data_IF_615705360180
#
_entry.id   IF_615705360180
#
_cell.length_a   1.000
_cell.length_b   1.000
_cell.length_c   1.000
_cell.angle_alpha   90.00
_cell.angle_beta   90.00
_cell.angle_gamma   90.00
#
_symmetry.space_group_name_H-M   'P 1'
#
loop_
_entity.id
_entity.type
_entity.pdbx_description
1 polymer ?
#
# COMPACT_ATOMS: atom_id res chain seq x y z
N UNK A 1 33.52 43.67 -3.19
CA UNK A 1 33.31 42.88 -4.00
C UNK A 1 33.40 42.68 -5.31
N UNK A 2 33.88 41.37 -5.45
CA UNK A 2 34.85 40.71 -6.07
C UNK A 2 33.55 39.87 -7.51
N UNK A 3 34.00 40.20 -8.28
CA UNK A 3 33.04 39.93 -9.81
C UNK A 3 34.04 38.58 -10.22
N UNK A 4 33.47 37.31 -10.18
CA UNK A 4 33.67 36.31 -10.64
C UNK A 4 32.71 35.70 -11.87
N UNK A 5 33.72 35.86 -13.23
CA UNK A 5 33.48 35.63 -14.45
C UNK A 5 33.94 34.11 -14.68
N UNK A 6 32.96 33.45 -14.52
CA UNK A 6 33.16 31.67 -14.87
C UNK A 6 32.93 31.63 -16.52
N UNK A 7 33.85 31.82 -17.21
CA UNK A 7 34.20 31.56 -18.47
C UNK A 7 33.83 29.84 -19.43
N UNK A 8 33.25 29.90 -20.10
CA UNK A 8 32.55 28.47 -20.69
C UNK A 8 34.27 28.33 -21.62
N UNK A 9 34.28 26.46 -21.76
CA UNK A 9 35.34 26.46 -22.72
C UNK A 9 34.70 26.29 -24.01
N UNK A 10 35.46 27.17 -24.64
CA UNK A 10 35.98 26.93 -26.27
C UNK A 10 35.98 25.37 -26.71
N UNK A 11 35.12 25.05 -27.62
CA UNK A 11 35.29 23.80 -28.54
C UNK A 11 35.70 23.85 -29.77
N UNK A 12 36.84 23.64 -30.16
CA UNK A 12 37.45 23.21 -31.54
C UNK A 12 38.95 23.19 -31.57
N UNK A 13 39.50 22.36 -32.37
CA UNK A 13 39.43 20.99 -33.01
C UNK A 13 40.33 19.68 -32.80
N UNK A 14 40.19 18.80 -33.21
CA UNK A 14 40.71 17.85 -34.37
C UNK A 14 39.76 16.68 -34.50
N UNK A 15 38.52 16.02 -35.31
CA UNK A 15 38.67 15.24 -36.17
C UNK A 15 38.56 13.51 -36.69
N UNK A 16 37.61 13.28 -35.93
CA UNK A 16 37.11 11.69 -37.03
C UNK A 16 36.14 11.67 -37.00
N UNK A 17 35.57 11.92 -38.12
CA UNK A 17 34.14 11.36 -38.44
C UNK A 17 33.72 10.46 -38.67
N UNK A 18 32.52 9.54 -38.42
CA UNK A 18 31.86 8.48 -38.59
C UNK A 18 30.02 8.78 -38.36
N UNK A 19 29.15 8.65 -39.24
CA UNK A 19 27.53 8.59 -38.58
C UNK A 19 27.16 7.67 -37.66
N UNK A 20 26.28 8.44 -36.78
CA UNK A 20 25.62 7.48 -36.05
C UNK A 20 24.27 8.04 -35.02
N UNK A 21 23.65 8.49 -35.49
CA UNK A 21 21.96 8.64 -34.72
C UNK A 21 21.82 7.15 -34.21
N UNK A 22 21.90 7.23 -33.21
CA UNK A 22 21.31 5.93 -32.53
C UNK A 22 20.33 6.56 -30.98
N UNK A 23 19.82 6.52 -30.88
CA UNK A 23 18.91 6.54 -29.14
C UNK A 23 19.02 5.61 -28.61
N UNK A 24 19.91 6.06 -26.96
CA UNK A 24 19.11 4.90 -25.72
C UNK A 24 18.30 4.70 -26.16
N UNK A 25 17.84 3.12 -26.82
CA UNK A 25 16.64 1.82 -27.32
C UNK A 25 17.27 0.87 -26.17
N UNK A 26 17.63 0.32 -25.27
CA UNK A 26 17.76 -1.03 -24.46
C UNK A 26 16.33 -1.62 -25.32
N UNK A 27 16.49 -2.26 -26.54
CA UNK A 27 15.42 -2.85 -27.37
C UNK A 27 15.55 -3.84 -26.96
N UNK A 28 14.39 -4.35 -26.63
CA UNK A 28 14.63 -5.94 -26.52
C UNK A 28 14.44 -6.45 -27.48
N UNK A 29 15.87 -7.14 -27.46
CA UNK A 29 16.44 -8.43 -28.51
C UNK A 29 15.51 -9.25 -28.78
N UNK A 30 14.02 -9.86 -28.17
CA UNK A 30 13.46 -10.47 -28.25
C UNK A 30 13.03 -10.07 -29.68
N UNK A 31 13.09 -11.10 -30.73
CA UNK A 31 12.35 -11.27 -32.16
C UNK A 31 13.33 -10.98 -33.52
N UNK A 32 14.86 -10.23 -33.19
CA UNK A 32 15.35 -9.72 -34.45
C UNK A 32 15.51 -11.17 -35.17
N UNK A 33 15.84 -11.57 -36.79
CA UNK A 33 15.96 -12.15 -36.90
C UNK A 33 17.18 -12.95 -37.25
N UNK A 34 17.47 -14.15 -37.07
CA UNK A 34 18.85 -15.11 -36.61
C UNK A 34 19.34 -14.87 -35.21
N UNK A 35 17.93 -14.91 -34.00
CA UNK A 35 18.00 -15.00 -32.78
C UNK A 35 17.27 -16.43 -32.68
N UNK A 36 17.69 -17.23 -32.16
CA UNK A 36 16.24 -18.71 -31.41
C UNK A 36 15.78 -18.26 -30.73
N UNK A 37 14.62 -18.83 -31.31
CA UNK A 37 13.36 -18.45 -30.25
C UNK A 37 13.29 -18.86 -28.79
N UNK A 38 12.79 -17.56 -27.96
CA UNK A 38 13.07 -17.14 -26.21
C UNK A 38 12.66 -19.09 -26.03
N UNK A 39 13.12 -19.72 -25.05
CA UNK A 39 13.06 -20.77 -24.46
C UNK A 39 11.60 -20.58 -24.08
N UNK A 40 10.58 -21.46 -24.14
CA UNK A 40 9.41 -21.62 -23.63
C UNK A 40 9.78 -21.80 -21.91
N UNK A 41 9.21 -20.75 -21.15
CA UNK A 41 9.24 -20.47 -19.87
C UNK A 41 8.98 -21.99 -19.48
N UNK A 42 9.26 -22.62 -18.40
CA UNK A 42 9.07 -24.10 -17.68
C UNK A 42 8.08 -23.50 -17.20
N UNK A 43 6.56 -24.09 -17.24
CA UNK A 43 5.29 -23.61 -16.91
C UNK A 43 5.56 -24.50 -15.42
N UNK A 44 5.50 -23.76 -14.67
CA UNK A 44 5.62 -24.92 -12.97
C UNK A 44 3.81 -24.47 -12.93
N UNK A 45 3.48 -25.67 -12.43
CA UNK A 45 1.79 -25.90 -11.89
C UNK A 45 1.92 -24.45 -10.70
N UNK A 46 0.73 -23.94 -11.11
CA UNK A 46 0.63 -22.77 -10.70
C UNK A 46 -0.27 -23.03 -8.66
N UNK A 47 0.60 -23.40 -8.10
CA UNK A 47 0.12 -23.82 -6.90
C UNK A 47 -0.11 -22.66 -5.74
N UNK A 48 -1.77 -22.35 -6.03
CA UNK A 48 -2.20 -21.89 -4.97
C UNK A 48 -1.72 -21.65 -3.32
N UNK A 49 -1.87 -20.87 -2.55
CA UNK A 49 -1.97 -20.57 -1.38
C UNK A 49 -2.94 -20.85 -0.80
N UNK A 50 -2.93 -21.76 0.39
CA UNK A 50 -4.56 -21.74 0.87
C UNK A 50 -4.10 -20.92 2.45
N UNK A 51 -5.17 -21.29 3.06
CA UNK A 51 -5.53 -20.50 4.34
C UNK A 51 -4.62 -20.70 5.32
N UNK A 52 -4.59 -22.01 5.31
CA UNK A 52 -3.57 -22.98 6.42
C UNK A 52 -1.96 -22.33 6.16
N UNK A 53 -1.51 -22.24 5.05
CA UNK A 53 -0.15 -21.74 4.23
C UNK A 53 -0.07 -20.41 4.71
N UNK A 54 -1.14 -19.47 4.32
CA UNK A 54 -0.85 -17.55 5.12
C UNK A 54 -0.97 -17.99 6.46
N UNK A 55 -1.45 -18.42 7.41
CA UNK A 55 -1.52 -18.15 8.74
C UNK A 55 -0.26 -19.03 9.29
N UNK A 56 0.62 -19.88 8.80
CA UNK A 56 2.21 -20.49 9.05
C UNK A 56 2.94 -19.28 8.64
N UNK A 57 2.49 -18.50 7.20
CA UNK A 57 3.44 -17.53 6.51
C UNK A 57 3.86 -16.31 7.84
N UNK A 58 2.14 -15.79 8.46
CA UNK A 58 2.26 -15.09 9.07
C UNK A 58 3.16 -15.64 10.77
N UNK A 59 2.75 -16.15 11.13
CA UNK A 59 3.22 -16.98 12.19
C UNK A 59 5.13 -17.10 12.46
N UNK A 60 5.33 -17.56 11.05
CA UNK A 60 7.09 -17.57 11.12
C UNK A 60 7.57 -15.74 10.88
N UNK A 61 6.78 -14.92 10.42
CA UNK A 61 7.21 -14.43 10.26
C UNK A 61 7.28 -13.55 11.00
N UNK A 62 5.98 -12.89 12.15
CA UNK A 62 6.05 -12.05 12.95
C UNK A 62 6.00 -12.04 14.58
N UNK A 63 5.85 -13.81 14.47
CA UNK A 63 6.13 -14.44 15.79
C UNK A 63 7.38 -14.83 15.67
N UNK A 64 8.03 -16.31 15.20
CA UNK A 64 9.38 -16.43 15.00
C UNK A 64 10.14 -15.37 14.32
N UNK A 65 9.95 -14.67 14.03
CA UNK A 65 10.82 -13.25 12.87
C UNK A 65 11.74 -13.87 12.58
N UNK A 66 11.28 -14.73 11.69
CA UNK A 66 12.07 -15.57 10.54
C UNK A 66 12.48 -14.78 9.22
N UNK A 67 13.78 -15.48 8.67
CA UNK A 67 14.32 -14.79 7.60
C UNK A 67 13.54 -15.55 6.42
N UNK A 68 13.29 -14.86 5.01
CA UNK A 68 12.54 -15.65 3.94
C UNK A 68 13.51 -16.96 3.56
N UNK A 69 14.46 -16.74 3.65
CA UNK A 69 15.33 -18.22 3.59
C UNK A 69 14.66 -19.17 4.62
N UNK A 70 14.38 -19.11 5.75
CA UNK A 70 14.64 -20.02 6.62
C UNK A 70 12.94 -20.44 6.93
N UNK A 71 11.92 -19.46 6.64
CA UNK A 71 10.42 -19.83 6.25
C UNK A 71 10.18 -20.89 4.84
N UNK A 72 11.44 -20.55 3.82
CA UNK A 72 10.78 -21.19 2.29
C UNK A 72 11.52 -22.70 2.50
N UNK A 73 11.82 -23.34 4.18
CA UNK A 73 11.92 -24.22 4.52
C UNK A 73 10.71 -25.37 4.87
N UNK A 74 9.79 -24.52 5.46
CA UNK A 74 8.34 -25.18 5.54
C UNK A 74 7.82 -25.35 4.49
N UNK A 75 7.53 -24.20 3.27
CA UNK A 75 7.12 -24.45 1.70
C UNK A 75 7.67 -25.38 0.84
N UNK A 76 7.46 -26.15 0.67
CA UNK A 76 8.09 -27.39 -0.28
C UNK A 76 7.71 -26.90 -1.73
N UNK A 77 8.63 -26.53 -2.46
CA UNK A 77 8.46 -26.10 -4.11
C UNK A 77 7.79 -24.70 -3.36
N UNK A 78 7.87 -23.74 -3.00
CA UNK A 78 7.86 -22.60 -3.18
C UNK A 78 8.80 -22.03 -2.28
N UNK A 79 9.83 -20.71 -3.33
CA UNK A 79 10.64 -20.07 -3.32
C UNK A 79 10.53 -18.46 -2.06
N UNK A 80 11.54 -18.31 -1.52
CA UNK A 80 11.60 -17.25 -0.57
C UNK A 80 10.80 -16.21 -1.40
N UNK A 81 10.87 -15.40 -2.62
CA UNK A 81 10.25 -14.30 -3.73
C UNK A 81 8.84 -13.84 -3.25
N UNK A 82 8.69 -15.25 -3.49
CA UNK A 82 6.74 -15.25 -4.04
C UNK A 82 6.42 -15.72 -2.11
N UNK A 83 6.74 -15.94 -1.16
CA UNK A 83 6.31 -15.79 0.01
C UNK A 83 6.55 -14.68 0.47
N UNK A 84 7.86 -13.74 0.06
CA UNK A 84 7.70 -12.33 0.72
C UNK A 84 6.69 -11.70 -0.16
N UNK A 85 6.29 -11.82 -1.43
CA UNK A 85 5.18 -11.03 -2.56
C UNK A 85 4.01 -11.48 -2.02
N UNK A 86 3.34 -12.56 -1.66
CA UNK A 86 2.56 -13.34 -0.75
C UNK A 86 2.02 -12.54 0.22
N UNK A 87 3.09 -12.43 1.56
CA UNK A 87 2.92 -12.04 2.44
C UNK A 87 2.87 -10.47 2.27
N UNK A 88 3.95 -9.45 1.72
CA UNK A 88 3.47 -8.04 1.35
C UNK A 88 2.31 -7.53 1.04
N UNK A 89 1.69 -8.25 -0.04
CA UNK A 89 0.57 -8.35 -0.67
C UNK A 89 -0.46 -8.03 -0.08
N UNK A 90 -0.89 -9.38 0.67
CA UNK A 90 -1.93 -9.99 1.15
C UNK A 90 -2.21 -9.69 2.81
N UNK A 91 -1.13 -10.89 3.00
CA UNK A 91 -1.49 -10.73 4.78
C UNK A 91 -0.84 -9.38 5.89
N UNK A 92 0.00 -8.55 5.39
CA UNK A 92 0.32 -7.87 6.18
C UNK A 92 -0.57 -6.74 6.25
N UNK A 93 -1.24 -6.45 5.60
CA UNK A 93 -2.38 -5.45 5.86
C UNK A 93 -3.80 -6.31 6.21
N UNK A 94 -4.17 -7.09 6.06
CA UNK A 94 -5.08 -7.77 7.07
C UNK A 94 -4.50 -7.93 8.41
N UNK A 95 -3.31 -8.33 8.68
CA UNK A 95 -2.85 -8.92 10.01
C UNK A 95 -2.83 -7.89 11.15
N UNK A 96 -3.64 -6.84 11.14
CA UNK A 96 -4.48 -5.57 12.21
C UNK A 96 -5.50 -6.25 12.77
N UNK A 97 -5.79 -7.10 13.51
CA UNK A 97 -6.93 -7.67 14.00
C UNK A 97 -7.79 -6.46 14.98
N UNK A 98 -8.49 -6.18 15.01
CA UNK A 98 -9.25 -5.14 15.44
C UNK A 98 -9.43 -5.65 17.19
N UNK A 99 -8.43 -5.07 17.71
CA UNK A 99 -8.11 -5.31 19.83
C UNK A 99 -9.36 -4.66 19.95
N UNK A 100 -9.72 -5.46 21.18
CA UNK A 100 -11.10 -4.73 22.12
C UNK A 100 -10.65 -3.13 22.46
N UNK A 101 -9.57 -2.92 22.66
CA UNK A 101 -9.36 -1.24 22.90
C UNK A 101 -9.06 -0.59 21.54
N UNK A 102 -9.04 -1.18 20.39
CA UNK A 102 -9.61 -0.16 19.45
C UNK A 102 -10.93 0.08 19.30
N UNK A 103 -11.61 -1.10 19.40
CA UNK A 103 -13.12 -1.26 19.22
C UNK A 103 -13.58 0.12 20.62
N UNK A 104 -12.81 0.01 21.74
CA UNK A 104 -13.28 0.72 22.66
C UNK A 104 -12.88 2.46 22.35
N UNK A 105 -12.01 2.41 21.49
CA UNK A 105 -11.35 4.00 21.02
C UNK A 105 -12.64 4.11 20.02
N UNK A 106 -12.70 3.21 18.95
CA UNK A 106 -13.46 3.66 18.03
C UNK A 106 -15.09 4.15 18.26
N UNK A 107 -15.54 3.22 19.54
CA UNK A 107 -16.62 3.90 20.11
C UNK A 107 -16.89 5.31 20.93
N UNK A 108 -15.78 5.39 21.72
CA UNK A 108 -15.44 6.86 22.23
C UNK A 108 -15.44 7.89 21.10
N UNK A 109 -14.59 7.45 19.97
CA UNK A 109 -14.70 8.84 19.00
C UNK A 109 -16.20 8.90 18.26
N UNK A 110 -16.97 8.14 18.53
CA UNK A 110 -18.15 8.02 17.85
C UNK A 110 -18.94 8.71 18.53
N UNK A 111 -18.93 8.24 19.95
CA UNK A 111 -20.05 9.52 20.79
C UNK A 111 -19.34 10.83 20.63
N UNK A 112 -18.74 10.80 20.60
CA UNK A 112 -17.34 12.47 21.05
C UNK A 112 -18.04 13.05 19.78
N UNK A 113 -18.03 12.49 18.83
CA UNK A 113 -18.64 12.95 17.45
C UNK A 113 -19.87 13.71 17.34
N UNK A 114 -21.08 12.32 18.10
CA UNK A 114 -22.59 12.69 18.11
C UNK A 114 -22.35 13.74 19.09
N UNK A 115 -21.62 13.68 20.31
CA UNK A 115 -22.27 15.07 21.29
C UNK A 115 -21.73 16.34 21.12
N UNK A 116 -20.56 16.53 19.78
CA UNK A 116 -19.94 17.90 19.43
C UNK A 116 -21.07 17.65 18.27
N UNK A 117 -21.91 16.90 17.72
CA UNK A 117 -22.94 17.41 16.32
C UNK A 117 -23.62 18.08 17.12
N UNK A 118 -24.76 17.30 18.17
CA UNK A 118 -25.40 17.84 18.68
C UNK A 118 -25.43 19.38 19.89
N UNK A 119 -23.87 19.59 20.40
CA UNK A 119 -23.37 20.63 20.64
C UNK A 119 -23.44 21.55 19.96
N UNK A 120 -23.48 21.90 18.48
CA UNK A 120 -23.23 22.44 17.26
C UNK A 120 -24.86 22.80 17.20
N UNK A 121 -25.49 21.72 17.17
CA UNK A 121 -27.05 21.74 16.73
C UNK A 121 -27.57 22.57 17.83
N UNK A 122 -27.63 22.34 19.45
CA UNK A 122 -28.40 22.59 20.15
C UNK A 122 -27.90 24.68 20.23
N UNK A 123 -26.83 25.08 19.96
CA UNK A 123 -26.22 26.37 19.90
C UNK A 123 -27.12 27.63 18.75
N UNK A 124 -27.28 25.98 17.88
CA UNK A 124 -27.87 26.91 16.42
C UNK A 124 -29.41 27.18 16.70
N UNK A 125 -30.09 26.29 17.97
CA UNK A 125 -31.60 26.27 18.32
C UNK A 125 -32.11 27.33 18.87
N UNK A 126 -30.85 27.10 20.07
CA UNK A 126 -31.03 28.64 20.81
C UNK A 126 -30.47 28.67 22.15
N UNK A 127 -30.33 29.71 22.98
CA UNK A 127 -29.75 29.72 24.65
C UNK A 127 -30.96 28.93 25.35
N UNK A 128 -30.62 27.57 25.76
CA UNK A 128 -31.93 26.86 26.29
C UNK A 128 -32.04 25.70 25.90
N UNK A 129 -31.71 25.39 25.06
CA UNK A 129 -31.52 23.79 24.73
C UNK A 129 -30.49 22.98 24.80
N UNK A 130 -30.48 21.93 25.11
CA UNK A 130 -28.88 21.09 25.51
C UNK A 130 -28.65 19.98 24.89
N UNK A 131 -27.89 19.99 24.05
CA UNK A 131 -27.45 18.92 23.02
C UNK A 131 -28.33 17.89 23.04
N UNK A 132 -28.34 17.70 24.38
CA UNK A 132 -29.46 15.62 23.95
C UNK A 132 -30.75 16.09 24.41
N UNK A 133 -31.55 17.17 24.72
CA UNK A 133 -32.17 17.87 24.52
C UNK A 133 -33.00 17.76 23.01
N UNK A 134 -32.05 18.45 22.43
CA UNK A 134 -32.03 18.66 20.64
C UNK A 134 -32.35 16.96 20.26
N UNK A 135 -31.08 15.85 20.38
CA UNK A 135 -31.35 14.48 19.98
C UNK A 135 -32.52 13.78 20.08
N UNK A 136 -33.44 14.35 21.57
CA UNK A 136 -34.35 13.74 22.22
C UNK A 136 -35.48 14.41 21.34
N UNK A 137 -35.67 15.31 20.85
CA UNK A 137 -36.75 16.46 20.14
C UNK A 137 -36.34 15.67 19.05
N UNK A 138 -35.47 15.20 17.90
CA UNK A 138 -34.79 14.83 16.39
C UNK A 138 -35.53 13.47 16.79
N UNK A 139 -35.55 12.65 17.74
CA UNK A 139 -36.12 11.18 17.65
C UNK A 139 -37.42 11.41 17.81
N UNK A 140 -37.97 12.05 18.46
CA UNK A 140 -39.68 12.23 18.61
C UNK A 140 -40.12 12.56 17.29
N UNK A 141 -39.39 13.42 16.95
CA UNK A 141 -40.44 13.99 15.61
C UNK A 141 -40.04 12.91 14.13
N UNK A 142 -38.98 12.22 13.89
CA UNK A 142 -39.06 10.99 13.18
C UNK A 142 -39.53 9.63 13.46
N UNK A 143 -39.71 9.31 14.85
CA UNK A 143 -40.68 8.58 15.67
C UNK A 143 -42.39 9.09 15.47
N UNK A 144 -43.13 10.13 15.50
CA UNK A 144 -44.03 10.28 15.04
C UNK A 144 -45.00 10.10 13.66
N UNK A 145 -43.76 10.20 12.95
CA UNK A 145 -44.65 10.14 11.55
C UNK A 145 -44.29 8.22 10.78
N UNK A 146 -44.48 7.14 11.97
CA UNK A 146 -45.05 6.02 12.09
C UNK A 146 -46.25 5.35 12.22
#
# INVERSE_FOLDING_TARGET
PSHHHHHLPDMSHSSSSMHGEGSQDTHNLVGREGMPSPARRPQRPRIKFTQEEDELLIELKEQKNLTWKQIADFFPGRNPGTLQVRYCTRLKTESTPWTREMDERLLDALQSYEDEKWRIVAQRVGGGVTPMGCCNRVWELFNDDL
#
